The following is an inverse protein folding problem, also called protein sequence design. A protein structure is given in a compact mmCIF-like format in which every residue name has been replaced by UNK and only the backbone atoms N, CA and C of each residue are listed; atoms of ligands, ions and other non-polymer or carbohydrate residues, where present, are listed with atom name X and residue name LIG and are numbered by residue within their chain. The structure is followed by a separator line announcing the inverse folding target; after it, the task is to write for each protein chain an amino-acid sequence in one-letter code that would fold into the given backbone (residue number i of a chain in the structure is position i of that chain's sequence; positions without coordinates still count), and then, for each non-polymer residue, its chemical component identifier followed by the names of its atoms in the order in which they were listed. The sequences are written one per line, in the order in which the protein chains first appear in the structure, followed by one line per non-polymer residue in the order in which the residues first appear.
data_IF_103210833522
#
_entry.id   IF_103210833522
#
_cell.length_a   1.000
_cell.length_b   1.000
_cell.length_c   1.000
_cell.angle_alpha   90.00
_cell.angle_beta   90.00
_cell.angle_gamma   90.00
#
_symmetry.space_group_name_H-M   'P 1'
#
loop_
_entity.id
_entity.type
_entity.pdbx_description
1 polymer ?
#
# COMPACT_ATOMS: atom_id res chain seq x y z
N UNK A 1 -12.86 16.25 12.00
CA UNK A 1 -11.65 15.85 13.01
C UNK A 1 -10.47 16.18 12.30
N UNK A 2 -10.24 17.14 11.45
CA UNK A 2 -8.42 17.60 11.48
C UNK A 2 -9.27 18.55 9.87
N UNK A 3 -9.46 20.02 9.98
CA UNK A 3 -9.35 20.91 9.13
C UNK A 3 -8.08 21.37 8.52
N UNK A 4 -7.68 20.60 7.18
CA UNK A 4 -7.03 20.44 5.98
C UNK A 4 -7.15 21.01 4.92
N UNK A 5 -6.85 21.53 4.28
CA UNK A 5 -7.02 22.16 3.20
C UNK A 5 -7.91 21.08 1.85
N UNK A 6 -8.44 21.38 0.98
CA UNK A 6 -8.76 20.36 -0.10
C UNK A 6 -7.88 19.38 -0.29
N UNK A 7 -7.03 20.17 -1.07
CA UNK A 7 -5.63 19.28 -1.76
C UNK A 7 -5.05 18.28 -0.37
N UNK A 8 -4.90 18.59 0.70
CA UNK A 8 -4.28 17.93 1.68
C UNK A 8 -5.47 16.36 1.96
N UNK A 9 -6.50 16.77 2.28
CA UNK A 9 -7.58 16.05 2.24
C UNK A 9 -8.02 15.19 0.91
N UNK A 10 -8.03 15.30 -0.21
CA UNK A 10 -8.12 14.52 -1.37
C UNK A 10 -6.85 13.98 -1.88
N UNK A 11 -5.54 14.16 -1.33
CA UNK A 11 -4.47 13.50 -1.45
C UNK A 11 -4.24 12.41 -0.65
N UNK A 12 -4.78 12.47 0.93
CA UNK A 12 -5.15 11.63 2.02
C UNK A 12 -5.90 10.67 1.54
N UNK A 13 -7.19 11.12 0.76
CA UNK A 13 -8.38 10.08 0.51
C UNK A 13 -7.65 8.81 -0.86
N UNK A 14 -6.95 9.54 -1.38
CA UNK A 14 -6.21 8.84 -2.76
C UNK A 14 -4.81 7.61 -1.94
N UNK A 15 -4.53 8.24 -1.27
CA UNK A 15 -2.90 7.31 -0.46
C UNK A 15 -3.36 5.84 -0.56
N UNK A 16 -5.08 5.50 -0.57
CA UNK A 16 -4.58 4.17 -0.17
C UNK A 16 -4.92 2.94 -1.16
N UNK A 17 -4.96 3.46 -2.30
CA UNK A 17 -4.63 2.91 -3.57
C UNK A 17 -3.52 2.65 -4.15
N UNK A 18 -3.33 1.95 -4.70
CA UNK A 18 -1.98 1.33 -5.29
C UNK A 18 -1.01 2.27 -6.01
N UNK A 19 0.03 3.18 -5.43
CA UNK A 19 0.74 4.33 -6.12
C UNK A 19 0.32 5.14 -7.25
N UNK A 20 0.53 3.71 -8.46
CA UNK A 20 0.75 4.77 -9.96
C UNK A 20 -0.75 4.85 -10.06
N UNK A 21 -2.28 4.92 -9.70
CA UNK A 21 -3.12 4.80 -9.63
C UNK A 21 -3.98 5.98 -8.77
N UNK A 22 -3.21 5.56 -7.67
CA UNK A 22 -3.33 7.11 -6.63
C UNK A 22 -2.83 8.59 -6.90
N UNK A 23 -1.59 8.68 -7.99
CA UNK A 23 -1.76 9.30 -8.54
C UNK A 23 -2.46 10.07 -9.65
N UNK A 24 -3.20 9.09 -10.20
CA UNK A 24 -4.22 9.25 -11.61
C UNK A 24 -5.23 10.12 -10.68
N UNK A 25 -5.65 9.17 -9.75
CA UNK A 25 -6.69 10.03 -9.15
C UNK A 25 -6.99 10.83 -8.22
N UNK A 26 -5.86 11.46 -7.74
CA UNK A 26 -5.46 12.95 -7.00
C UNK A 26 -5.78 13.54 -8.23
N UNK A 27 -4.99 13.41 -9.37
CA UNK A 27 -5.26 14.65 -10.34
C UNK A 27 -6.37 14.64 -10.60
N UNK A 28 -7.41 13.62 -10.61
CA UNK A 28 -9.08 14.36 -11.04
C UNK A 28 -9.43 14.79 -10.40
N UNK A 29 -9.26 14.71 -8.76
CA UNK A 29 -10.09 14.96 -7.75
C UNK A 29 -9.11 16.09 -6.82
N UNK A 30 -8.53 16.63 -7.73
CA UNK A 30 -7.74 18.18 -7.22
C UNK A 30 -6.77 17.81 -5.58
N UNK A 31 -6.06 16.56 -6.08
CA UNK A 31 -5.20 16.47 -4.98
C UNK A 31 -3.80 16.44 -5.46
N UNK A 32 -2.57 16.20 -5.19
CA UNK A 32 -1.18 16.15 -5.55
C UNK A 32 -0.53 15.01 -5.02
N UNK A 33 -0.06 14.72 -6.06
CA UNK A 33 0.81 13.53 -6.73
C UNK A 33 2.00 13.66 -5.89
N UNK A 34 2.57 14.58 -5.20
CA UNK A 34 3.52 14.62 -4.01
C UNK A 34 3.11 14.13 -2.71
N UNK A 35 2.04 14.95 -2.15
CA UNK A 35 1.04 14.57 -1.58
C UNK A 35 0.74 13.12 -0.99
N UNK A 36 0.31 12.72 -1.72
CA UNK A 36 0.07 11.29 -2.41
C UNK A 36 1.72 9.88 -1.82
N UNK A 37 1.99 10.21 -2.61
CA UNK A 37 3.48 9.72 -2.73
C UNK A 37 4.13 10.05 -1.33
N UNK A 38 4.40 10.75 -0.58
CA UNK A 38 4.66 11.06 0.37
C UNK A 38 3.93 10.22 1.58
N UNK A 39 2.52 10.18 1.80
CA UNK A 39 1.49 9.39 2.74
C UNK A 39 1.75 7.84 2.62
N UNK A 40 1.87 7.33 0.98
CA UNK A 40 2.07 6.06 0.77
C UNK A 40 3.55 5.57 1.00
N UNK A 41 4.90 6.31 1.09
CA UNK A 41 5.96 5.93 1.49
C UNK A 41 6.11 6.28 3.10
N UNK A 42 5.22 7.04 3.85
CA UNK A 42 5.24 6.90 5.31
C UNK A 42 4.47 6.09 6.12
N UNK A 43 3.51 5.62 5.32
CA UNK A 43 2.59 4.21 5.60
C UNK A 43 3.38 3.35 5.40
N UNK A 44 4.01 3.01 4.15
CA UNK A 44 4.84 1.84 4.45
C UNK A 44 6.17 1.60 4.83
N UNK A 45 7.01 2.42 5.07
CA UNK A 45 7.52 2.92 6.34
C UNK A 45 7.34 2.36 7.50
N UNK A 46 6.27 3.42 8.49
CA UNK A 46 5.64 2.89 9.63
C UNK A 46 5.32 1.23 9.55
N UNK A 47 5.13 0.80 8.60
CA UNK A 47 4.06 -0.57 8.37
C UNK A 47 5.32 -1.63 8.20
N UNK A 48 6.45 -1.14 7.95
CA UNK A 48 7.72 -1.82 7.63
C UNK A 48 8.83 -2.39 9.39
N UNK A 49 8.78 -0.90 9.95
CA UNK A 49 8.75 -0.59 11.57
C UNK A 49 8.18 -1.61 12.21
N UNK A 50 7.16 -1.58 12.46
CA UNK A 50 6.26 -1.85 13.48
C UNK A 50 5.45 -3.79 12.75
N UNK A 51 5.99 -3.76 11.83
CA UNK A 51 5.41 -5.27 11.30
C UNK A 51 6.21 -6.46 12.15
N UNK A 52 7.04 -6.06 12.54
CA UNK A 52 8.11 -7.14 13.58
C UNK A 52 7.51 -7.46 14.66
N UNK A 53 7.10 -5.85 15.54
CA UNK A 53 6.20 -6.27 16.32
C UNK A 53 4.45 -6.67 16.57
N UNK A 54 3.91 -6.27 15.18
CA UNK A 54 2.74 -6.79 15.08
C UNK A 54 3.09 -8.18 14.87
N UNK A 55 3.73 -8.79 14.23
CA UNK A 55 4.15 -10.49 13.48
C UNK A 55 4.03 -11.26 14.83
N UNK A 56 5.20 -10.71 16.19
CA UNK A 56 5.68 -11.07 17.05
C UNK A 56 4.42 -11.13 18.30
N UNK A 57 3.13 -10.20 18.05
CA UNK A 57 1.76 -10.06 18.41
C UNK A 57 1.04 -11.11 18.24
N UNK A 58 1.34 -11.39 16.73
CA UNK A 58 0.51 -12.31 16.17
C UNK A 58 1.10 -13.64 16.56
N UNK A 59 0.35 -15.08 17.02
CA UNK A 59 1.14 -16.46 16.97
C UNK A 59 0.99 -16.95 15.50
N UNK A 60 1.38 -16.35 14.80
CA UNK A 60 1.89 -17.17 13.70
C UNK A 60 3.12 -17.27 13.20
N UNK A 61 3.39 -18.72 13.07
CA UNK A 61 4.91 -19.23 13.02
C UNK A 61 5.05 -19.68 12.06
N UNK A 62 4.07 -19.80 10.84
CA UNK A 62 4.32 -19.76 8.88
C UNK A 62 5.41 -18.98 8.84
N UNK A 63 6.47 -18.96 8.00
CA UNK A 63 7.54 -18.06 7.50
C UNK A 63 6.92 -17.36 6.29
N UNK A 64 5.95 -18.46 5.50
CA UNK A 64 4.84 -17.95 4.46
C UNK A 64 3.80 -17.24 4.64
N UNK A 65 3.08 -17.39 5.72
CA UNK A 65 2.08 -16.45 5.95
C UNK A 65 2.73 -14.83 6.16
N UNK A 66 3.93 -15.04 7.45
CA UNK A 66 4.53 -13.92 7.62
C UNK A 66 5.36 -13.24 6.17
N UNK A 67 5.75 -13.81 5.62
CA UNK A 67 6.13 -13.23 4.26
C UNK A 67 5.14 -12.56 3.38
N UNK A 68 3.97 -13.23 2.71
CA UNK A 68 2.88 -12.52 2.47
C UNK A 68 2.48 -11.83 3.45
N UNK A 69 2.03 -11.57 4.46
CA UNK A 69 1.00 -10.60 5.53
C UNK A 69 2.57 -9.35 5.45
N UNK A 70 3.88 -9.33 5.05
CA UNK A 70 4.57 -7.99 5.38
C UNK A 70 4.64 -7.85 3.79
N UNK A 71 4.58 -7.91 2.37
CA UNK A 71 4.47 -7.98 1.37
C UNK A 71 3.28 -7.01 1.10
N UNK A 72 1.89 -7.39 1.35
CA UNK A 72 0.93 -6.75 1.72
C UNK A 72 0.48 -5.46 2.35
N UNK A 73 1.34 -5.70 4.04
CA UNK A 73 1.20 -4.76 4.53
C UNK A 73 1.72 -3.13 4.30
N UNK A 74 3.26 -3.99 3.75
CA UNK A 74 3.69 -2.75 4.04
C UNK A 74 4.78 -2.82 2.42
N UNK A 75 4.01 -3.26 1.36
CA UNK A 75 4.46 -3.21 -0.04
C UNK A 75 5.76 -3.65 -0.45
N UNK A 76 6.55 -2.73 -1.09
CA UNK A 76 7.81 -2.77 -1.26
C UNK A 76 9.04 -3.23 -0.03
N UNK A 77 8.76 -1.99 1.00
CA UNK A 77 9.73 -2.22 2.15
C UNK A 77 9.11 -3.16 3.15
N UNK A 78 8.08 -4.11 3.16
CA UNK A 78 7.64 -4.79 3.88
C UNK A 78 8.32 -6.48 3.02
N UNK A 79 8.28 -6.13 1.58
CA UNK A 79 9.15 -7.64 1.56
C UNK A 79 10.58 -7.11 1.24
N UNK A 80 11.05 -5.92 1.62
CA UNK A 80 12.38 -5.65 2.08
C UNK A 80 12.92 -6.14 3.13
N UNK A 81 11.86 -5.69 3.85
CA UNK A 81 12.07 -6.53 5.16
C UNK A 81 11.62 -7.78 5.43
N UNK A 82 11.09 -8.61 4.95
CA UNK A 82 10.85 -9.69 5.05
C UNK A 82 11.80 -10.75 4.56
N UNK A 83 12.31 -10.38 3.16
CA UNK A 83 13.90 -10.83 2.65
C UNK A 83 14.64 -10.60 3.96
N UNK A 84 14.98 -9.55 4.52
CA UNK A 84 16.27 -9.62 6.24
C UNK A 84 15.97 -10.43 6.97
N UNK A 85 14.72 -10.76 7.20
CA UNK A 85 14.32 -11.77 8.58
C UNK A 85 14.37 -13.21 7.76
N UNK A 86 14.17 -13.37 6.61
CA UNK A 86 14.27 -14.65 6.04
C UNK A 86 14.10 -14.83 4.53
N UNK A 87 14.91 -15.92 4.04
CA UNK A 87 14.76 -16.05 2.37
C UNK A 87 12.91 -16.37 1.80
N UNK A 88 12.53 -17.37 2.86
CA UNK A 88 11.64 -17.97 2.13
C UNK A 88 10.46 -16.42 2.53
N UNK A 89 10.60 -15.84 3.37
CA UNK A 89 9.86 -14.40 3.49
C UNK A 89 9.53 -13.57 2.58
N UNK A 90 11.07 -13.25 2.04
CA UNK A 90 11.38 -12.44 0.95
C UNK A 90 10.82 -13.22 -0.35
N UNK A 91 10.85 -14.21 -0.28
CA UNK A 91 10.00 -14.96 -1.63
C UNK A 91 8.55 -15.16 -1.65
N UNK A 92 7.76 -15.01 -0.66
CA UNK A 92 6.92 -14.84 -0.25
C UNK A 92 5.96 -13.60 -0.81
N UNK A 93 6.81 -12.85 -0.31
CA UNK A 93 6.77 -11.33 0.07
C UNK A 93 6.19 -10.72 -1.50
N UNK A 94 7.63 -11.47 -2.32
CA UNK A 94 7.54 -10.71 -3.63
C UNK A 94 6.49 -11.34 -5.00
N UNK A 95 6.58 -12.60 -4.49
CA UNK A 95 5.71 -12.93 -4.70
C UNK A 95 3.93 -12.48 -5.07
N UNK A 96 3.27 -12.23 -3.82
CA UNK A 96 2.37 -11.67 -3.31
C UNK A 96 2.26 -10.32 -3.99
N UNK A 97 3.44 -9.43 -3.60
CA UNK A 97 3.42 -8.33 -4.39
C UNK A 97 3.24 -8.24 -6.07
N UNK A 98 3.80 -9.33 -6.61
CA UNK A 98 4.09 -9.77 -8.24
C UNK A 98 2.37 -9.82 -8.30
N UNK A 99 1.53 -10.44 -7.48
CA UNK A 99 0.09 -10.93 -7.93
C UNK A 99 -0.83 -9.94 -7.85
N UNK A 100 -0.63 -9.10 -6.82
CA UNK A 100 -1.50 -7.51 -6.32
C UNK A 100 -0.96 -6.83 -7.54
N UNK A 101 -0.07 -6.64 -7.89
CA UNK A 101 0.29 -5.57 -9.02
C UNK A 101 -0.46 -6.02 -10.28
N UNK A 102 -0.08 -7.97 -10.45
CA UNK A 102 -1.33 -7.98 -11.76
C UNK A 102 -2.71 -8.20 -11.81
N UNK A 103 -2.77 -8.41 -10.50
CA UNK A 103 -4.74 -7.46 -9.91
C UNK A 103 -4.78 -6.40 -10.24
N UNK A 104 -4.13 -5.43 -9.77
CA UNK A 104 -4.00 -3.86 -9.99
C UNK A 104 -3.88 -3.74 -11.15
N UNK A 105 -2.88 -4.30 -12.02
CA UNK A 105 -3.01 -3.54 -13.62
C UNK A 105 -4.37 -4.38 -14.09
N UNK A 106 -4.97 -5.38 -14.39
CA UNK A 106 -6.19 -6.21 -14.89
C UNK A 106 -7.51 -4.61 -13.86
N UNK A 107 -7.39 -5.16 -12.86
CA UNK A 107 -8.95 -4.30 -11.98
C UNK A 107 -8.74 -2.13 -12.14
N UNK A 108 -7.44 -2.24 -11.92
CA UNK A 108 -6.92 -0.69 -11.46
C UNK A 108 -7.53 -0.04 -12.13
N UNK A 109 -7.75 0.14 -13.36
CA UNK A 109 -8.64 1.26 -14.33
C UNK A 109 -10.37 1.24 -14.05
N UNK A 110 -10.54 0.38 -14.03
CA UNK A 110 -11.91 0.08 -13.51
C UNK A 110 -12.64 0.37 -12.28
N UNK A 111 -11.92 0.16 -11.06
CA UNK A 111 -11.67 0.85 -9.85
C UNK A 111 -11.66 2.41 -9.79
N UNK A 112 -10.78 2.99 -10.47
CA UNK A 112 -10.58 4.26 -10.67
C UNK A 112 -11.75 5.24 -11.36
N UNK A 113 -12.16 4.44 -12.63
CA UNK A 113 -13.73 5.23 -12.77
C UNK A 113 -14.90 4.86 -12.34
N UNK A 114 -14.97 3.66 -11.55
CA UNK A 114 -16.23 3.73 -10.61
C UNK A 114 -15.79 4.75 -9.14
N UNK A 115 -15.09 4.49 -8.86
CA UNK A 115 -14.80 5.77 -7.83
C UNK A 115 -15.11 7.30 -8.22
N UNK A 116 -14.78 7.68 -9.10
CA UNK A 116 -14.72 8.56 -10.00
C UNK A 116 -16.11 9.01 -10.29
N UNK A 117 -17.08 8.24 -10.74
CA UNK A 117 -18.54 8.15 -10.89
C UNK A 117 -19.21 8.10 -9.50
N UNK A 118 -18.50 7.86 -8.16
CA UNK A 118 -19.64 7.74 -7.66
C UNK A 118 -19.84 9.34 -6.77
N UNK A 119 -18.61 9.85 -7.41
CA UNK A 119 -18.29 11.07 -6.75
C UNK A 119 -18.74 12.04 -7.50
N UNK A 120 -19.03 12.22 -8.64
CA UNK A 120 -20.05 12.87 -9.65
C UNK A 120 -21.34 13.15 -9.11
#
# INVERSE_FOLDING_TARGET
MFHFNNEVTNSLMARSISTPFAVVLASEIHGSASLVSLFTIITGFVGMIFGDLFLAFTRIRFRTANGVAFGNAAHGFGTSRAGQRHETEGVMASLTMILAGLFMVLFGPTMVHLVIWMMS
#
